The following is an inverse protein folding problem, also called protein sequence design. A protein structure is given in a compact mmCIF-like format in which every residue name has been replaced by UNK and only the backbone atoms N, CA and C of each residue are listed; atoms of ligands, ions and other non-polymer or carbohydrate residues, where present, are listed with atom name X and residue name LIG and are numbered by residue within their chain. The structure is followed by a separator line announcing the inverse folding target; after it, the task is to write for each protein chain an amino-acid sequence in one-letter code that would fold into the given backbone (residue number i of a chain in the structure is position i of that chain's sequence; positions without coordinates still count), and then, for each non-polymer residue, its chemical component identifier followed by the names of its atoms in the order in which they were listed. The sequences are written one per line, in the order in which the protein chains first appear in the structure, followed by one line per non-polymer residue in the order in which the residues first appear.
data_IF_339992087089
#
_entry.id   IF_339992087089
#
_cell.length_a   1.000
_cell.length_b   1.000
_cell.length_c   1.000
_cell.angle_alpha   90.00
_cell.angle_beta   90.00
_cell.angle_gamma   90.00
#
_symmetry.space_group_name_H-M   'P 1'
#
loop_
_entity.id
_entity.type
_entity.pdbx_description
1 polymer ?
#
# COMPACT_ATOMS: atom_id res chain seq x y z
N UNK A 1 4.03 -17.03 21.55
CA UNK A 1 4.90 -16.11 20.40
C UNK A 1 3.96 -15.99 18.95
N UNK A 2 3.87 -14.79 18.52
CA UNK A 2 3.24 -14.23 17.09
C UNK A 2 4.48 -14.79 16.23
N UNK A 3 4.31 -16.01 15.83
CA UNK A 3 5.49 -16.70 15.16
C UNK A 3 5.80 -15.90 13.87
N UNK A 4 6.87 -16.36 13.87
CA UNK A 4 7.47 -15.66 12.45
C UNK A 4 7.02 -15.89 11.34
N UNK A 5 6.44 -17.23 11.18
CA UNK A 5 5.30 -18.07 10.02
C UNK A 5 4.66 -17.47 9.65
N UNK A 6 3.91 -16.74 10.30
CA UNK A 6 2.86 -15.96 10.29
C UNK A 6 2.88 -14.39 9.75
N UNK A 7 3.95 -13.53 10.13
CA UNK A 7 4.48 -12.47 10.06
C UNK A 7 5.11 -12.74 8.36
N UNK A 8 5.78 -13.76 8.36
CA UNK A 8 6.23 -13.51 6.95
C UNK A 8 5.06 -13.61 5.52
N UNK A 9 4.42 -14.76 6.16
CA UNK A 9 2.96 -15.09 5.40
C UNK A 9 2.12 -13.45 5.30
N UNK A 10 2.23 -12.87 6.24
CA UNK A 10 1.13 -11.39 5.84
C UNK A 10 1.69 -10.43 5.63
N UNK A 11 2.96 -10.63 5.36
CA UNK A 11 3.93 -9.78 5.06
C UNK A 11 3.62 -8.47 3.81
N UNK A 12 3.06 -9.88 2.94
CA UNK A 12 2.93 -8.59 1.39
C UNK A 12 1.14 -7.91 2.00
N UNK A 13 0.44 -8.29 3.07
CA UNK A 13 -0.65 -7.76 2.83
C UNK A 13 -0.74 -6.53 3.63
N UNK A 14 0.94 -6.58 4.78
CA UNK A 14 1.01 -5.69 5.34
C UNK A 14 1.64 -4.43 4.81
N UNK A 15 2.34 -4.96 3.58
CA UNK A 15 2.99 -3.74 2.44
C UNK A 15 2.02 -3.06 1.99
N UNK A 16 1.26 -3.64 1.52
CA UNK A 16 -0.25 -3.25 0.89
C UNK A 16 -1.24 -2.44 1.72
N UNK A 17 -0.97 -2.41 2.91
CA UNK A 17 -1.80 -1.49 3.85
C UNK A 17 -3.60 -2.31 3.80
N UNK A 18 -3.61 -3.35 3.23
CA UNK A 18 -4.91 -4.55 3.45
C UNK A 18 -5.16 -5.01 4.71
N UNK A 19 -4.37 -4.77 5.57
CA UNK A 19 -4.55 -5.66 6.87
C UNK A 19 -5.56 -4.76 8.16
N UNK A 20 -6.08 -4.75 8.97
CA UNK A 20 -6.77 -4.88 9.62
C UNK A 20 -5.65 -4.35 10.81
N UNK A 21 -6.06 -2.67 11.61
CA UNK A 21 -5.82 -1.88 12.43
C UNK A 21 -5.01 -2.60 13.58
N UNK A 22 -5.70 -3.86 14.04
CA UNK A 22 -5.32 -5.09 15.07
C UNK A 22 -3.76 -5.88 14.97
N UNK A 23 -3.83 -6.06 13.61
CA UNK A 23 -3.33 -7.13 12.87
C UNK A 23 -2.15 -6.45 12.44
N UNK A 24 -1.73 -4.87 12.12
CA UNK A 24 -0.95 -4.01 11.78
C UNK A 24 -0.33 -3.87 13.09
N UNK A 25 -1.07 -3.03 14.65
CA UNK A 25 -0.01 -3.35 15.74
C UNK A 25 0.37 -4.38 15.65
N UNK A 26 0.06 -5.74 16.40
CA UNK A 26 0.74 -7.16 16.20
C UNK A 26 1.98 -7.13 15.27
N UNK A 27 1.98 -6.67 14.30
CA UNK A 27 2.71 -7.08 12.93
C UNK A 27 4.12 -6.14 13.47
N UNK A 28 3.78 -5.25 13.89
CA UNK A 28 4.28 -3.85 13.85
C UNK A 28 5.88 -4.29 15.41
N UNK A 29 4.50 -4.60 16.28
CA UNK A 29 5.07 -5.31 17.69
C UNK A 29 6.11 -6.27 17.39
N UNK A 30 5.75 -7.01 16.97
CA UNK A 30 6.76 -8.43 15.90
C UNK A 30 8.19 -8.08 15.24
N UNK A 31 7.76 -6.61 14.35
CA UNK A 31 8.86 -6.34 13.67
C UNK A 31 9.63 -5.75 14.80
N UNK A 32 9.30 -4.77 15.32
CA UNK A 32 10.53 -4.48 16.34
C UNK A 32 10.88 -5.28 17.54
N UNK A 33 10.65 -6.36 17.60
CA UNK A 33 11.14 -7.64 18.52
C UNK A 33 11.82 -8.47 17.21
N UNK A 34 11.81 -8.72 16.39
CA UNK A 34 12.75 -9.68 15.55
C UNK A 34 13.57 -9.02 14.45
N UNK A 35 15.04 -8.90 14.40
CA UNK A 35 15.44 -8.54 13.73
C UNK A 35 15.54 -9.34 12.24
N UNK A 36 15.19 -10.53 12.11
CA UNK A 36 15.17 -11.21 11.16
C UNK A 36 13.62 -11.08 10.26
N UNK A 37 12.76 -10.89 10.60
CA UNK A 37 11.55 -10.19 10.02
C UNK A 37 11.71 -8.94 9.95
N UNK A 38 12.36 -7.92 10.40
CA UNK A 38 12.52 -7.02 10.09
C UNK A 38 13.41 -6.81 8.99
N UNK A 39 14.69 -7.52 8.59
CA UNK A 39 15.29 -7.25 7.12
C UNK A 39 14.52 -8.23 6.38
N UNK A 40 13.57 -9.23 6.69
CA UNK A 40 12.39 -9.89 5.33
C UNK A 40 11.97 -8.27 5.03
N UNK A 41 11.09 -7.82 5.91
CA UNK A 41 10.39 -6.53 5.71
C UNK A 41 11.58 -5.59 5.08
N UNK A 42 12.42 -4.84 5.47
CA UNK A 42 13.09 -4.03 4.72
C UNK A 42 13.38 -4.39 3.01
N UNK A 43 13.90 -5.11 3.14
CA UNK A 43 14.10 -6.34 1.61
C UNK A 43 13.05 -6.22 0.83
N UNK A 44 12.05 -6.40 1.17
CA UNK A 44 10.39 -6.36 0.50
C UNK A 44 9.85 -5.16 0.47
N UNK A 45 10.37 -3.79 1.31
CA UNK A 45 9.77 -2.19 0.67
C UNK A 45 11.15 -2.14 -0.24
N UNK A 46 11.94 -2.36 0.12
CA UNK A 46 13.26 -1.59 -0.70
C UNK A 46 13.18 -2.10 -2.66
N UNK A 47 12.56 -3.41 -2.42
CA UNK A 47 12.51 -4.30 -4.09
C UNK A 47 10.26 -3.58 -4.34
N UNK A 48 9.58 -3.71 -3.67
CA UNK A 48 8.53 -2.49 -3.71
C UNK A 48 9.21 -1.32 -4.59
N UNK A 49 9.91 -0.66 -3.93
CA UNK A 49 10.24 1.19 -4.21
C UNK A 49 10.65 1.08 -5.50
N UNK A 50 11.55 0.04 -6.00
CA UNK A 50 12.39 -0.26 -6.79
C UNK A 50 11.31 -0.85 -8.45
N UNK A 51 10.41 -0.93 -7.86
CA UNK A 51 9.27 -1.69 -8.79
C UNK A 51 8.84 -0.65 -9.35
N UNK A 52 8.14 0.21 -7.81
CA UNK A 52 7.22 1.29 -8.42
C UNK A 52 7.81 2.42 -8.84
N UNK A 53 9.42 2.48 -8.95
CA UNK A 53 10.28 3.76 -9.92
C UNK A 53 10.35 3.36 -10.91
N UNK A 54 10.32 1.88 -11.78
CA UNK A 54 10.56 1.63 -13.03
C UNK A 54 9.48 1.38 -13.49
N UNK A 55 8.49 0.96 -12.95
CA UNK A 55 6.83 0.76 -13.61
C UNK A 55 6.56 2.68 -13.61
N UNK A 56 6.80 3.56 -13.25
CA UNK A 56 6.34 5.02 -13.49
C UNK A 56 6.37 5.58 -14.99
N UNK A 57 5.49 4.91 -15.96
CA UNK A 57 5.05 5.48 -16.69
C UNK A 57 4.73 7.09 -16.22
N UNK A 58 5.06 7.96 -17.82
CA UNK A 58 4.39 9.52 -17.52
C UNK A 58 3.01 8.91 -18.14
N UNK A 59 2.17 9.50 -17.23
CA UNK A 59 0.60 9.52 -17.43
C UNK A 59 0.85 10.21 -18.97
N UNK A 60 -0.31 10.21 -19.59
CA UNK A 60 -0.28 10.78 -21.08
C UNK A 60 -1.30 12.03 -21.17
N UNK A 61 -0.93 13.07 -21.74
CA UNK A 61 -0.94 14.50 -21.79
C UNK A 61 -2.30 14.35 -22.03
N UNK A 62 -3.16 15.40 -21.30
CA UNK A 62 -4.47 15.22 -21.18
C UNK A 62 -5.28 14.25 -20.21
N UNK A 63 -4.85 13.24 -19.83
CA UNK A 63 -5.43 12.66 -18.92
C UNK A 63 -5.97 12.72 -17.69
N UNK A 64 -5.04 13.60 -16.91
CA UNK A 64 -5.13 14.06 -15.72
C UNK A 64 -6.60 15.27 -15.98
N UNK A 65 -6.76 15.97 -16.89
CA UNK A 65 -7.92 16.80 -17.52
C UNK A 65 -9.11 15.66 -17.48
N UNK A 66 -9.35 15.05 -18.10
CA UNK A 66 -10.19 14.31 -18.22
C UNK A 66 -10.52 13.33 -17.13
N UNK A 67 -9.79 12.91 -16.10
CA UNK A 67 -10.14 11.96 -14.94
C UNK A 67 -11.06 13.99 -14.30
N UNK A 68 -10.28 14.78 -14.12
CA UNK A 68 -11.10 16.15 -13.43
C UNK A 68 -12.56 16.42 -14.30
N UNK A 69 -12.59 16.51 -15.49
CA UNK A 69 -14.27 16.64 -16.17
C UNK A 69 -14.87 15.26 -15.55
N UNK A 70 -14.35 13.90 -15.76
CA UNK A 70 -15.14 12.89 -15.05
C UNK A 70 -16.02 13.09 -13.53
N UNK A 71 -14.55 13.37 -12.63
CA UNK A 71 -15.01 13.89 -11.50
C UNK A 71 -16.05 14.66 -11.68
N UNK A 72 -16.02 16.06 -11.87
CA UNK A 72 -16.96 17.08 -12.00
C UNK A 72 -18.29 16.73 -12.60
N UNK A 73 -18.74 15.85 -13.52
CA UNK A 73 -19.12 15.30 -14.34
C UNK A 73 -19.98 14.58 -13.05
N UNK A 74 -19.65 14.04 -12.57
CA UNK A 74 -19.89 12.76 -10.99
C UNK A 74 -20.75 13.50 -10.02
N UNK A 75 -19.90 14.35 -9.68
CA UNK A 75 -19.84 15.34 -8.64
C UNK A 75 -21.40 16.26 -9.06
N UNK A 76 -22.39 16.58 -9.46
CA UNK A 76 -22.84 17.71 -9.31
C UNK A 76 -22.84 18.35 -7.88
N UNK A 77 -22.55 19.80 -7.88
CA UNK A 77 -22.12 20.62 -6.91
C UNK A 77 -23.13 20.66 -5.58
N UNK A 78 -24.14 19.55 -5.38
CA UNK A 78 -24.82 19.16 -4.08
C UNK A 78 -23.72 18.17 -3.62
N UNK A 79 -22.94 17.29 -4.12
CA UNK A 79 -22.16 15.93 -3.61
C UNK A 79 -23.28 14.51 -3.63
N UNK A 80 -23.87 14.46 -4.61
CA UNK A 80 -24.48 13.26 -4.85
C UNK A 80 -23.91 12.71 -6.21
N UNK A 81 -23.66 11.73 -5.61
CA UNK A 81 -23.42 10.18 -6.75
C UNK A 81 -24.80 10.33 -7.15
N UNK A 82 -24.17 10.22 -8.69
CA UNK A 82 -25.50 9.69 -9.95
C UNK A 82 -25.89 7.78 -9.62
#
# INVERSE_FOLDING_TARGET
MPDCDDTLRELQTFLDGELSDDAVGTMQAHLDGCPDCLQAFDFHAELRSVIAAKCHDALPPGLLARLEQCLQADIDGDGRIG
#
